data_IF_689416881425
#
_entry.id   IF_689416881425
#
_cell.length_a   1.000
_cell.length_b   1.000
_cell.length_c   1.000
_cell.angle_alpha   90.00
_cell.angle_beta   90.00
_cell.angle_gamma   90.00
#
_symmetry.space_group_name_H-M   'P 1'
#
loop_
_entity.id
_entity.type
_entity.pdbx_description
1 polymer ?
#
# COMPACT_ATOMS: atom_id res chain seq x y z
N UNK A 1 10.96 -8.21 -31.22
CA UNK A 1 10.29 -7.77 -30.03
C UNK A 1 11.27 -7.47 -28.74
N UNK A 2 11.87 -6.81 -28.29
CA UNK A 2 12.72 -7.14 -27.25
C UNK A 2 12.16 -8.04 -25.98
N UNK A 3 12.99 -8.92 -25.16
CA UNK A 3 12.71 -9.58 -24.03
C UNK A 3 11.35 -8.00 -22.60
N UNK A 4 11.56 -6.87 -23.30
CA UNK A 4 11.00 -5.62 -22.13
C UNK A 4 9.79 -5.44 -22.83
N UNK A 5 9.74 -5.44 -24.16
CA UNK A 5 8.63 -5.10 -24.75
C UNK A 5 7.70 -6.29 -24.41
N UNK A 6 8.05 -7.70 -24.19
CA UNK A 6 7.97 -8.75 -23.62
C UNK A 6 7.22 -8.59 -22.11
N UNK A 7 8.26 -8.17 -21.25
CA UNK A 7 8.02 -8.03 -19.84
C UNK A 7 7.39 -6.34 -19.55
N UNK A 8 6.74 -5.56 -20.36
CA UNK A 8 6.04 -4.17 -20.45
C UNK A 8 4.86 -4.92 -20.71
N UNK A 9 4.77 -5.95 -21.57
CA UNK A 9 3.64 -6.53 -22.53
C UNK A 9 2.43 -7.56 -21.49
N UNK A 10 3.58 -8.36 -20.79
CA UNK A 10 2.68 -8.90 -19.93
C UNK A 10 2.50 -8.52 -18.72
N UNK A 11 3.20 -7.34 -18.22
CA UNK A 11 2.55 -6.75 -16.98
C UNK A 11 1.11 -6.12 -17.85
N UNK A 12 0.61 -5.53 -18.61
CA UNK A 12 -0.39 -5.13 -19.38
C UNK A 12 -1.27 -5.81 -19.41
N UNK A 13 -1.19 -7.61 -19.45
CA UNK A 13 -1.84 -8.64 -19.47
C UNK A 13 -2.49 -9.14 -18.41
N UNK A 14 -1.59 -9.09 -16.85
CA UNK A 14 -1.66 -9.31 -15.71
C UNK A 14 -3.36 -9.11 -14.86
N UNK A 15 -4.08 -9.84 -14.93
CA UNK A 15 -5.08 -9.01 -13.68
C UNK A 15 -4.53 -8.63 -12.50
N UNK A 16 -4.55 -7.00 -12.09
CA UNK A 16 -4.19 -6.29 -11.63
C UNK A 16 -4.19 -6.52 -9.79
N UNK A 17 -5.37 -7.59 -9.68
CA UNK A 17 -6.21 -7.87 -8.44
C UNK A 17 -5.49 -9.00 -8.16
N UNK A 18 -4.73 -9.81 -8.58
CA UNK A 18 -4.09 -11.35 -8.38
C UNK A 18 -2.72 -10.90 -7.64
N UNK A 19 -1.79 -9.90 -8.58
CA UNK A 19 -0.60 -9.13 -8.52
C UNK A 19 -0.54 -8.61 -7.11
N UNK A 20 -1.75 -7.57 -6.84
CA UNK A 20 -2.18 -7.14 -6.00
C UNK A 20 -2.44 -8.01 -4.76
N UNK A 21 -3.00 -9.03 -5.18
CA UNK A 21 -3.11 -10.10 -3.94
C UNK A 21 -2.11 -11.05 -2.83
N UNK A 22 -1.14 -11.16 -3.81
CA UNK A 22 -0.12 -11.68 -3.39
C UNK A 22 1.17 -10.68 -2.70
N UNK A 23 1.12 -9.77 -3.25
CA UNK A 23 1.94 -8.51 -2.47
C UNK A 23 1.13 -8.14 -1.27
N UNK A 24 -0.04 -8.34 -1.22
CA UNK A 24 -0.84 -8.10 -0.01
C UNK A 24 -0.90 -8.61 1.01
N UNK A 25 -0.97 -10.07 0.59
CA UNK A 25 -0.48 -10.84 1.73
C UNK A 25 0.62 -11.54 2.13
N UNK A 26 1.63 -11.06 1.96
CA UNK A 26 3.16 -11.33 1.93
C UNK A 26 2.65 -10.11 4.16
N UNK A 27 3.33 -10.91 4.60
CA UNK A 27 3.33 -10.05 6.21
C UNK A 27 4.31 -10.74 6.58
N UNK A 28 4.44 -10.23 8.19
CA UNK A 28 5.06 -10.80 9.47
C UNK A 28 4.35 -10.46 10.69
N UNK A 29 4.00 -11.41 11.59
CA UNK A 29 3.51 -11.38 12.73
C UNK A 29 3.95 -10.29 13.96
N UNK A 30 2.76 -9.66 14.43
CA UNK A 30 3.14 -9.17 15.58
C UNK A 30 3.10 -9.45 17.18
N UNK A 31 3.15 -8.71 18.10
CA UNK A 31 3.34 -9.41 19.24
C UNK A 31 1.79 -9.47 19.69
N UNK A 32 0.35 -8.67 19.21
CA UNK A 32 -0.83 -9.00 19.63
C UNK A 32 -1.08 -9.89 18.49
N UNK A 33 -0.15 -10.79 18.33
CA UNK A 33 -0.86 -11.72 17.38
C UNK A 33 -1.07 -11.36 15.85
N UNK A 34 -2.28 -10.49 15.26
CA UNK A 34 -1.84 -10.31 13.97
C UNK A 34 -1.15 -10.43 13.11
N UNK A 35 -0.86 -10.81 11.36
CA UNK A 35 -0.37 -10.83 10.92
C UNK A 35 0.00 -9.35 10.05
N UNK A 36 0.76 -8.41 9.91
CA UNK A 36 0.95 -7.14 9.07
C UNK A 36 0.86 -7.21 7.51
N UNK A 37 -0.06 -7.30 7.26
CA UNK A 37 0.51 -7.74 5.50
C UNK A 37 -0.03 -5.73 4.92
N UNK A 38 0.64 -5.29 3.80
CA UNK A 38 0.04 -4.21 3.30
C UNK A 38 -1.56 -4.06 3.18
N UNK A 39 -2.46 -5.06 2.46
CA UNK A 39 -3.88 -4.76 2.79
C UNK A 39 -4.56 -4.73 3.93
N UNK A 40 -4.38 -5.90 5.25
CA UNK A 40 -4.54 -5.03 6.84
C UNK A 40 -4.27 -3.87 7.65
N UNK A 41 -3.06 -3.29 6.95
CA UNK A 41 -2.28 -2.29 7.31
C UNK A 41 -3.12 -1.07 6.81
N UNK A 42 -3.92 -0.77 5.53
CA UNK A 42 -3.96 0.06 4.90
C UNK A 42 -6.19 -0.23 5.09
N UNK A 43 -6.23 -1.22 5.92
CA UNK A 43 -7.75 -1.15 6.30
C UNK A 43 -7.60 -0.30 8.16
N UNK A 44 -6.32 -0.21 8.51
CA UNK A 44 -6.29 0.44 9.56
C UNK A 44 -6.75 2.44 8.95
N UNK A 45 -7.69 2.66 9.42
CA UNK A 45 -8.42 4.39 9.11
C UNK A 45 -7.08 5.29 8.96
N UNK A 46 -6.51 5.31 10.11
CA UNK A 46 -5.12 6.54 10.20
C UNK A 46 -4.23 6.22 9.02
N UNK A 47 -3.45 5.02 8.95
CA UNK A 47 -2.48 4.69 8.25
C UNK A 47 -3.14 5.06 6.81
N UNK A 48 -4.51 4.57 5.92
CA UNK A 48 -4.93 4.65 5.21
C UNK A 48 -4.91 6.16 4.88
N UNK A 49 -5.52 7.05 5.69
CA UNK A 49 -5.52 8.31 5.47
C UNK A 49 -4.37 8.99 5.58
N UNK A 50 -3.35 8.42 6.44
CA UNK A 50 -2.22 9.68 5.95
C UNK A 50 -0.98 9.26 4.83
N UNK A 51 -1.01 7.85 3.66
CA UNK A 51 -0.99 7.78 3.00
C UNK A 51 -1.82 8.32 2.10
N UNK A 52 -3.16 8.42 1.95
CA UNK A 52 -3.93 9.32 1.14
C UNK A 52 -3.68 11.06 1.04
N UNK A 53 -3.73 11.37 2.02
CA UNK A 53 -3.06 13.20 1.86
C UNK A 53 -1.79 13.30 1.61
N UNK A 54 -1.00 12.24 1.88
CA UNK A 54 0.39 12.41 1.51
C UNK A 54 0.62 12.36 -0.04
N UNK A 55 0.12 11.31 -0.69
CA UNK A 55 0.11 11.00 -1.92
C UNK A 55 -0.75 11.78 -2.64
N UNK A 56 -1.75 12.23 -2.90
CA UNK A 56 -3.09 12.71 -2.99
C UNK A 56 -1.71 14.86 -2.95
N UNK A 57 -1.66 15.01 -1.90
CA UNK A 57 -0.74 16.39 -1.76
C UNK A 57 0.37 16.27 -2.96
N UNK A 58 1.04 15.55 -2.85
CA UNK A 58 2.31 15.72 -4.03
C UNK A 58 1.75 15.29 -5.41
N UNK A 59 0.46 14.64 -5.62
CA UNK A 59 0.29 14.40 -7.06
C UNK A 59 -0.57 15.58 -7.59
N UNK A 60 -1.34 16.11 -6.53
CA UNK A 60 -1.81 17.24 -7.46
C UNK A 60 -0.85 18.65 -7.32
N UNK A 61 0.24 18.79 -7.32
CA UNK A 61 1.43 19.71 -7.72
C UNK A 61 1.73 19.25 -9.43
N UNK A 62 1.56 19.93 -10.30
CA UNK A 62 1.84 19.77 -11.23
C UNK A 62 3.58 19.46 -11.68
N UNK A 63 4.27 18.70 -11.77
CA UNK A 63 5.52 18.27 -12.53
C UNK A 63 5.53 19.33 -14.00
N UNK A 64 6.09 20.14 -14.06
CA UNK A 64 6.84 20.62 -15.56
C UNK A 64 8.28 20.79 -15.65
N UNK A 65 8.69 20.52 -17.04
CA UNK A 65 10.20 21.14 -17.31
C UNK A 65 10.53 22.57 -17.83
N UNK A 66 11.43 22.96 -17.21
CA UNK A 66 11.65 24.28 -17.46
C UNK A 66 12.99 24.00 -17.96
N UNK A 67 13.19 25.65 -18.77
CA UNK A 67 14.52 25.53 -19.44
C UNK A 67 14.89 27.31 -19.03
N UNK A 68 16.28 27.48 -18.88
CA UNK A 68 16.62 28.86 -18.75
C UNK A 68 17.29 29.27 -19.82
N UNK A 69 16.88 30.55 -20.16
CA UNK A 69 16.74 31.18 -21.51
C UNK A 69 17.69 32.53 -21.03
N UNK A 70 18.54 32.65 -22.00
CA UNK A 70 18.77 34.42 -21.68
C UNK A 70 18.33 35.23 -22.54
N UNK A 71 17.60 36.55 -22.10
CA UNK A 71 17.11 37.61 -23.37
C UNK A 71 17.58 38.95 -22.30
N UNK A 72 17.97 39.32 -23.45
CA UNK A 72 18.16 40.84 -22.99
C UNK A 72 19.59 40.76 -21.79
N UNK A 73 20.30 40.11 -21.86
CA UNK A 73 21.05 39.95 -20.56
C UNK A 73 20.40 39.44 -19.57
N UNK A 74 19.59 39.24 -19.30
CA UNK A 74 18.58 38.47 -18.50
C UNK A 74 18.42 37.45 -18.28
N UNK A 75 18.57 36.48 -16.98
CA UNK A 75 18.27 34.81 -17.03
C UNK A 75 16.54 34.90 -16.71
N UNK A 76 15.76 34.19 -17.59
CA UNK A 76 14.45 34.36 -17.58
C UNK A 76 14.41 32.60 -17.42
N UNK A 77 13.01 31.80 -16.22
CA UNK A 77 12.67 30.63 -16.83
C UNK A 77 11.71 30.42 -17.67
N UNK A 78 11.79 29.65 -18.56
CA UNK A 78 10.67 29.63 -19.38
C UNK A 78 10.12 27.86 -19.66
N UNK A 79 8.67 27.60 -19.43
CA UNK A 79 8.05 26.14 -19.33
C UNK A 79 8.95 25.74 -20.98
N UNK A 80 9.54 24.51 -20.68
CA UNK A 80 10.11 24.05 -21.73
C UNK A 80 8.79 22.91 -22.55
N UNK A 81 7.66 23.34 -23.27
CA UNK A 81 6.90 22.51 -23.86
C UNK A 81 7.09 21.78 -24.43
N UNK A 82 8.55 22.17 -25.35
CA UNK A 82 8.62 21.50 -26.72
C UNK A 82 10.14 20.03 -26.36
N UNK A 83 9.95 20.39 -24.95
CA UNK A 83 10.85 19.30 -24.43
C UNK A 83 9.87 17.87 -24.32
N UNK A 84 10.71 16.61 -24.92
CA UNK A 84 9.61 15.22 -24.71
C UNK A 84 9.39 14.73 -23.33
N UNK A 85 10.20 15.38 -22.08
CA UNK A 85 9.54 14.63 -20.98
C UNK A 85 8.70 15.76 -20.25
N UNK A 86 8.05 16.89 -21.23
CA UNK A 86 7.20 17.92 -20.39
C UNK A 86 5.80 17.21 -20.36
N UNK A 87 5.60 16.38 -21.50
CA UNK A 87 4.28 15.92 -21.80
C UNK A 87 3.86 14.44 -20.64
N UNK A 88 5.38 13.92 -20.95
CA UNK A 88 5.24 12.25 -19.60
C UNK A 88 4.91 13.07 -18.59
N UNK A 89 5.27 14.18 -18.13
CA UNK A 89 5.36 14.35 -16.63
C UNK A 89 4.62 15.07 -16.23
N UNK A 90 3.64 16.23 -17.30
CA UNK A 90 2.67 16.71 -17.22
C UNK A 90 1.31 16.40 -17.44
N UNK A 91 1.10 14.96 -17.44
CA UNK A 91 -0.29 14.82 -18.66
C UNK A 91 -0.36 13.34 -18.75
N UNK A 92 0.29 12.77 -19.25
CA UNK A 92 0.36 11.39 -19.76
C UNK A 92 1.93 10.26 -19.47
N UNK A 93 2.35 9.89 -18.79
CA UNK A 93 3.83 9.22 -18.20
C UNK A 93 3.63 7.89 -19.39
N UNK A 94 2.39 7.50 -19.98
CA UNK A 94 2.30 6.15 -20.30
C UNK A 94 0.53 6.22 -20.51
N UNK A 95 0.34 5.50 -21.88
CA UNK A 95 -1.35 4.86 -22.33
C UNK A 95 -2.17 4.78 -21.63
N UNK A 96 -1.46 4.31 -20.68
CA UNK A 96 -3.23 3.62 -19.09
C UNK A 96 -3.10 4.44 -17.88
N UNK A 97 -1.61 5.40 -17.56
CA UNK A 97 -2.18 6.22 -16.59
C UNK A 97 -1.71 7.66 -16.66
N UNK A 98 -2.72 8.79 -16.07
CA UNK A 98 -2.02 9.99 -16.06
C UNK A 98 -1.62 10.18 -15.26
N UNK A 99 -0.62 11.42 -15.43
CA UNK A 99 0.14 12.34 -14.49
C UNK A 99 -0.08 12.17 -13.17
N UNK A 100 -1.41 12.04 -12.47
CA UNK A 100 -2.09 12.42 -11.08
C UNK A 100 -1.49 11.40 -10.99
N UNK A 101 -2.29 9.81 -11.26
CA UNK A 101 -2.39 8.54 -10.86
C UNK A 101 -0.85 8.23 -10.96
N UNK A 102 -0.10 8.36 -11.57
CA UNK A 102 1.27 7.80 -11.80
C UNK A 102 2.10 8.70 -10.12
N UNK A 103 1.90 10.12 -10.40
CA UNK A 103 2.43 10.39 -8.97
C UNK A 103 2.35 10.23 -7.40
N UNK A 104 0.79 9.94 -7.72
CA UNK A 104 -0.14 9.13 -6.64
C UNK A 104 0.91 8.14 -5.98
N UNK A 105 0.39 6.88 -6.76
CA UNK A 105 0.98 5.38 -6.81
C UNK A 105 2.75 5.80 -6.36
N UNK A 106 3.31 6.46 -7.21
CA UNK A 106 4.53 6.61 -7.11
C UNK A 106 5.08 6.98 -5.56
N UNK A 107 4.43 7.96 -5.01
CA UNK A 107 4.07 8.41 -3.93
C UNK A 107 3.70 7.24 -2.46
N UNK A 108 2.80 6.46 -2.84
CA UNK A 108 2.58 6.10 -2.02
C UNK A 108 3.33 4.28 -1.71
N UNK A 109 4.24 4.31 -2.91
CA UNK A 109 5.21 3.34 -2.77
C UNK A 109 6.31 3.69 -1.74
N UNK A 110 7.26 5.32 -2.23
CA UNK A 110 7.94 5.70 -1.69
C UNK A 110 7.62 5.75 0.01
N UNK A 111 6.36 6.82 0.23
CA UNK A 111 6.12 6.55 1.55
C UNK A 111 5.98 5.30 2.35
N UNK A 112 5.95 3.93 1.61
CA UNK A 112 5.94 2.34 2.14
C UNK A 112 7.20 2.04 2.24
N UNK A 113 8.22 2.91 1.55
CA UNK A 113 9.84 2.68 1.65
C UNK A 113 10.28 3.02 -0.11
N UNK A 114 10.09 2.40 -1.14
CA UNK A 114 10.98 2.81 -2.40
C UNK A 114 9.71 2.24 -3.38
N UNK A 115 9.71 2.99 -4.50
CA UNK A 115 9.36 3.36 -5.77
C UNK A 115 10.07 3.43 -6.55
N UNK A 116 9.88 2.23 -7.98
CA UNK A 116 10.82 2.56 -8.87
C UNK A 116 10.13 2.52 -10.03
N UNK A 117 10.07 3.36 -11.29
CA UNK A 117 9.84 3.75 -12.57
C UNK A 117 10.55 3.14 -13.46
N UNK A 118 10.23 2.77 -14.50
CA UNK A 118 10.85 2.25 -15.54
C UNK A 118 11.04 3.41 -16.55
N UNK A 119 12.43 3.67 -17.29
CA UNK A 119 12.19 4.68 -17.99
C UNK A 119 12.22 3.65 -19.34
N UNK A 120 11.82 3.78 -20.20
CA UNK A 120 11.24 3.93 -21.44
C UNK A 120 12.18 4.37 -22.50
N UNK A 121 13.12 4.07 -22.92
CA UNK A 121 13.96 4.45 -24.01
C UNK A 121 13.84 4.16 -25.66
N UNK A 122 13.84 4.94 -26.71
CA UNK A 122 13.51 4.56 -28.19
C UNK A 122 14.61 5.35 -28.42
N UNK A 123 14.55 5.41 -30.17
CA UNK A 123 15.62 5.99 -30.20
C UNK A 123 15.71 7.77 -30.57
N UNK A 124 14.48 7.86 -30.45
CA UNK A 124 13.43 9.64 -29.83
C UNK A 124 13.68 10.08 -28.22
N UNK A 125 14.55 9.15 -27.39
CA UNK A 125 14.72 9.31 -26.16
C UNK A 125 14.02 8.45 -25.17
N UNK A 126 13.24 9.64 -24.39
CA UNK A 126 12.35 8.79 -23.04
C UNK A 126 11.33 8.86 -23.86
N UNK A 127 10.23 7.58 -24.41
CA UNK A 127 8.73 6.90 -24.64
C UNK A 127 7.75 7.08 -23.24
N UNK A 128 8.10 6.70 -22.34
CA UNK A 128 7.61 5.89 -21.16
C UNK A 128 7.92 6.40 -19.95
N UNK A 129 7.73 6.67 -19.04
CA UNK A 129 7.62 5.79 -17.57
C UNK A 129 6.33 4.96 -17.16
N UNK A 130 6.69 3.83 -16.69
CA UNK A 130 6.27 2.84 -16.17
C UNK A 130 6.16 2.36 -15.00
N UNK A 131 5.31 2.26 -14.07
CA UNK A 131 5.72 2.07 -12.13
C UNK A 131 6.27 0.31 -11.94
N UNK A 132 6.65 0.58 -11.87
CA UNK A 132 7.59 -1.20 -11.15
C UNK A 132 6.58 -1.71 -9.70
N UNK A 133 6.39 -2.75 -9.59
CA UNK A 133 6.01 -2.83 -8.25
C UNK A 133 7.17 -3.30 -7.30
N UNK A 134 6.99 -2.54 -6.14
CA UNK A 134 8.51 -2.16 -5.57
C UNK A 134 8.88 -3.76 -4.76
N UNK A 135 7.78 -4.84 -5.06
CA UNK A 135 8.61 -6.20 -4.85
C UNK A 135 9.33 -7.45 -5.58
N UNK A 136 9.26 -6.54 -7.02
CA UNK A 136 9.83 -7.17 -7.56
C UNK A 136 10.88 -6.53 -8.59
N UNK A 137 11.46 -5.82 -7.14
CA UNK A 137 12.75 -5.25 -7.41
C UNK A 137 13.68 -4.99 -6.47
N UNK A 138 14.94 -5.55 -7.16
CA UNK A 138 16.28 -5.74 -5.67
C UNK A 138 16.94 -4.47 -6.36
N UNK A 139 17.54 -3.71 -5.65
CA UNK A 139 18.45 -3.13 -5.96
C UNK A 139 19.97 -3.62 -5.18
N UNK A 140 20.73 -3.69 -6.09
CA UNK A 140 22.13 -4.42 -5.76
C UNK A 140 23.34 -3.22 -5.67
N UNK A 141 24.16 -3.45 -4.89
CA UNK A 141 25.63 -2.74 -5.76
C UNK A 141 26.69 -3.59 -5.72
N UNK A 142 26.90 -3.79 -7.09
CA UNK A 142 28.01 -4.00 -7.28
C UNK A 142 29.35 -3.95 -6.54
N UNK A 143 30.57 -5.18 -6.99
CA UNK A 143 31.68 -4.95 -6.24
C UNK A 143 32.79 -3.33 -6.46
N UNK A 144 32.31 -2.92 -7.61
CA UNK A 144 32.54 -1.92 -8.40
C UNK A 144 31.78 -0.78 -7.77
N UNK A 145 31.57 -0.72 -6.91
CA UNK A 145 30.26 0.40 -6.22
C UNK A 145 28.89 0.87 -7.49
N UNK A 146 29.27 0.46 -8.23
CA UNK A 146 28.03 0.25 -9.29
C UNK A 146 26.85 -0.24 -8.88
N UNK A 147 25.59 0.79 -9.08
CA UNK A 147 24.35 -0.13 -8.66
C UNK A 147 23.39 -0.53 -9.55
N UNK A 148 22.96 -1.51 -9.96
CA UNK A 148 21.99 -2.02 -10.52
C UNK A 148 20.19 -2.60 -10.18
N UNK A 149 19.80 -2.78 -10.32
CA UNK A 149 18.23 -3.18 -10.44
C UNK A 149 18.13 -4.23 -10.90
N UNK A 150 17.72 -4.96 -10.34
CA UNK A 150 17.09 -6.36 -10.31
C UNK A 150 15.97 -6.57 -10.24
N UNK A 151 15.11 -7.09 -11.73
CA UNK A 151 13.47 -6.45 -11.74
C UNK A 151 13.19 -8.01 -12.08
N UNK A 152 12.35 -8.78 -11.48
CA UNK A 152 11.98 -10.32 -11.61
C UNK A 152 10.71 -9.79 -12.39
N UNK A 153 10.55 -10.70 -13.71
CA UNK A 153 9.69 -10.44 -14.60
C UNK A 153 8.29 -11.61 -14.23
N UNK A 154 7.36 -11.83 -14.34
CA UNK A 154 6.28 -12.48 -14.01
C UNK A 154 6.64 -14.17 -14.38
N UNK A 155 7.31 -14.43 -15.20
CA UNK A 155 7.60 -15.75 -15.60
C UNK A 155 8.52 -16.61 -14.01
N UNK A 156 9.17 -15.40 -13.21
CA UNK A 156 10.48 -15.45 -12.18
C UNK A 156 11.88 -15.44 -13.11
N UNK A 157 11.65 -15.22 -14.26
CA UNK A 157 13.20 -14.21 -14.64
C UNK A 157 13.26 -13.09 -14.49
N UNK A 158 14.42 -13.05 -13.83
CA UNK A 158 15.51 -12.19 -13.45
C UNK A 158 16.21 -11.36 -14.39
N UNK A 159 15.93 -9.81 -14.65
CA UNK A 159 16.87 -9.09 -15.95
C UNK A 159 17.45 -8.05 -14.59
N UNK A 160 18.47 -7.99 -15.05
CA UNK A 160 19.43 -6.85 -14.53
C UNK A 160 19.13 -5.41 -15.42
N UNK A 161 19.16 -4.48 -14.86
CA UNK A 161 18.81 -3.02 -15.32
C UNK A 161 19.58 -2.01 -14.83
N UNK A 162 20.89 -1.10 -15.85
CA UNK A 162 21.80 0.22 -14.81
C UNK A 162 20.80 1.29 -14.41
N UNK A 163 21.41 1.84 -13.77
CA UNK A 163 20.55 2.83 -12.64
C UNK A 163 20.03 4.56 -13.92
N UNK A 164 20.14 4.06 -14.52
CA UNK A 164 19.96 5.49 -15.63
C UNK A 164 18.70 4.73 -16.11
N UNK A 165 18.72 3.43 -15.85
CA UNK A 165 16.82 2.70 -16.75
C UNK A 165 15.86 2.57 -15.72
N UNK A 166 16.57 2.94 -14.14
CA UNK A 166 15.33 3.34 -12.99
C UNK A 166 15.15 4.67 -12.54
N UNK A 167 14.19 5.04 -12.94
CA UNK A 167 13.81 6.03 -11.57
C UNK A 167 13.36 5.56 -10.43
N UNK A 168 14.64 5.60 -9.58
CA UNK A 168 14.07 5.23 -8.03
C UNK A 168 13.92 6.73 -6.94
N UNK A 169 12.36 6.48 -6.35
CA UNK A 169 12.18 7.45 -5.50
C UNK A 169 11.66 6.43 -4.10
N UNK A 170 12.97 6.83 -3.43
CA UNK A 170 12.76 6.43 -1.81
C UNK A 170 11.96 7.49 -0.73
N UNK A 171 11.29 6.49 0.27
CA UNK A 171 10.95 7.30 1.18
C UNK A 171 11.98 7.88 2.47
N UNK A 172 12.34 7.24 3.52
CA UNK A 172 13.30 7.88 4.87
C UNK A 172 13.75 7.10 4.39
N UNK A 173 15.37 7.16 4.73
CA UNK A 173 16.52 6.00 4.21
C UNK A 173 17.20 6.50 5.73
N UNK A 174 18.04 5.10 6.35
CA UNK A 174 18.99 5.09 6.87
C UNK A 174 20.26 5.21 6.04
N UNK A 175 20.81 4.41 5.14
CA UNK A 175 22.22 4.11 4.47
C UNK A 175 22.04 5.30 2.91
N UNK A 176 20.96 5.80 2.86
CA UNK A 176 21.03 6.49 1.85
C UNK A 176 20.99 5.54 0.23
N UNK A 177 20.77 4.78 0.25
CA UNK A 177 20.58 3.43 -0.81
C UNK A 177 19.12 2.83 -0.52
N UNK A 178 18.11 2.58 0.10
CA UNK A 178 17.08 1.76 0.14
C UNK A 178 16.30 2.95 1.05
N UNK A 179 14.81 3.04 1.32
CA UNK A 179 13.97 3.58 2.05
C UNK A 179 13.89 2.53 3.00
N UNK A 180 13.29 3.18 4.19
CA UNK A 180 12.81 1.95 5.49
C UNK A 180 11.46 1.58 5.05
N UNK A 181 11.66 0.16 5.10
CA UNK A 181 10.01 -0.30 5.35
C UNK A 181 9.27 -0.22 6.52
N UNK A 182 8.94 0.85 5.95
CA UNK A 182 7.25 1.07 7.04
C UNK A 182 6.54 0.48 7.74
N UNK A 183 6.03 -0.34 7.41
CA UNK A 183 5.19 -1.45 7.51
C UNK A 183 5.98 -2.64 8.77
N UNK A 184 7.40 -2.72 8.72
CA UNK A 184 8.04 -3.48 9.35
C UNK A 184 8.10 -2.61 10.60
N UNK A 185 8.39 -1.44 10.77
CA UNK A 185 8.40 -0.35 11.92
C UNK A 185 7.67 0.08 12.45
N UNK A 186 6.10 0.00 12.09
CA UNK A 186 4.82 0.65 12.47
C UNK A 186 4.46 -1.15 12.70
N UNK A 187 5.06 -2.32 12.26
CA UNK A 187 4.51 -3.64 12.94
C UNK A 187 4.08 -3.70 13.71
N UNK A 188 4.10 -3.38 15.20
CA UNK A 188 3.63 -3.25 16.64
C UNK A 188 2.31 -2.73 17.06
N UNK A 189 2.65 -1.30 16.03
CA UNK A 189 1.30 -0.46 16.17
C UNK A 189 0.18 -1.08 15.52
N UNK A 190 0.35 -1.35 14.40
CA UNK A 190 -0.55 -1.53 13.18
C UNK A 190 -1.39 -2.48 13.96
N UNK A 191 -0.16 -3.86 14.43
CA UNK A 191 -0.75 -5.00 15.11
C UNK A 191 -1.99 -4.82 16.34
N UNK A 192 -1.83 -3.77 17.10
CA UNK A 192 -1.97 -3.35 18.36
C UNK A 192 -3.85 -2.87 17.85
N UNK A 193 -3.61 -1.99 16.72
CA UNK A 193 -4.60 -1.14 16.05
C UNK A 193 -5.54 -2.35 15.79
N UNK A 194 -5.39 -2.85 14.93
CA UNK A 194 -6.39 -4.34 14.43
C UNK A 194 -6.63 -5.12 15.44
N UNK A 195 -5.91 -5.35 16.76
CA UNK A 195 -6.34 -6.77 17.39
C UNK A 195 -7.34 -5.94 18.34
N UNK A 196 -7.02 -4.65 18.52
CA UNK A 196 -7.99 -3.88 18.83
C UNK A 196 -9.26 -3.28 18.73
N UNK A 197 -9.31 -3.06 17.13
CA UNK A 197 -10.55 -2.97 16.71
C UNK A 197 -11.06 -4.26 16.69
N UNK A 198 -10.62 -5.25 15.73
CA UNK A 198 -11.20 -7.23 16.19
C UNK A 198 -11.62 -7.65 17.41
N UNK A 199 -10.82 -6.83 18.58
CA UNK A 199 -11.60 -6.89 19.76
C UNK A 199 -12.74 -6.41 20.37
N UNK A 200 -12.86 -4.84 20.00
CA UNK A 200 -14.08 -3.93 19.98
C UNK A 200 -15.12 -4.55 19.51
N UNK A 201 -14.98 -4.93 18.05
CA UNK A 201 -15.66 -5.67 16.75
C UNK A 201 -16.63 -6.94 17.47
N UNK A 202 -15.92 -7.45 18.14
CA UNK A 202 -16.32 -9.10 18.70
C UNK A 202 -17.01 -8.65 20.15
N UNK A 203 -16.51 -7.67 20.80
CA UNK A 203 -17.39 -7.54 22.01
C UNK A 203 -18.55 -6.45 21.81
N UNK A 204 -19.10 -5.94 20.31
CA UNK A 204 -20.20 -5.03 20.26
C UNK A 204 -21.24 -6.53 19.04
N UNK A 205 -20.15 -6.95 18.24
CA UNK A 205 -20.92 -8.32 17.68
C UNK A 205 -22.11 -9.58 18.81
N UNK A 206 -21.30 -9.95 20.19
CA UNK A 206 -21.81 -10.89 20.85
C UNK A 206 -22.91 -10.36 22.26
N UNK A 207 -22.23 -9.16 22.32
CA UNK A 207 -22.83 -8.50 23.56
C UNK A 207 -22.76 -8.86 25.20
N UNK A 208 -22.19 -9.51 25.02
CA UNK A 208 -21.64 -10.39 26.54
C UNK A 208 -20.50 -9.69 27.04
N UNK A 209 -20.30 -8.62 27.68
CA UNK A 209 -19.70 -8.54 28.94
C UNK A 209 -19.64 -9.93 30.16
N UNK A 210 -19.10 -10.86 29.91
CA UNK A 210 -18.85 -11.99 30.49
C UNK A 210 -18.38 -11.69 32.10
N UNK A 211 -19.39 -10.49 32.75
CA UNK A 211 -19.17 -9.89 34.14
C UNK A 211 -19.91 -10.58 34.95
N UNK A 212 -20.64 -11.70 34.61
CA UNK A 212 -22.06 -12.50 35.59
C UNK A 212 -21.82 -14.15 34.62
N UNK A 213 -21.81 -14.58 36.03
CA UNK A 213 -22.46 -16.34 35.94
C UNK A 213 -23.64 -16.19 36.20
N UNK A 214 -24.49 -16.98 35.22
CA UNK A 214 -25.90 -17.25 35.88
C UNK A 214 -25.63 -18.72 35.98
N UNK A 215 -26.24 -18.84 37.28
CA UNK A 215 -26.34 -19.86 38.10
C UNK A 215 -27.70 -20.57 37.90
N UNK A 216 -28.18 -21.32 37.74
CA UNK A 216 -29.31 -22.26 37.81
C UNK A 216 -29.73 -22.93 38.50
N UNK A 217 -30.39 -23.51 39.41
CA UNK A 217 -30.46 -24.32 40.57
C UNK A 217 -31.44 -25.75 40.10
N UNK A 218 -30.87 -26.79 39.44
CA UNK A 218 -30.78 -28.40 38.96
C UNK A 218 -29.95 -27.97 37.65
N UNK A 219 -30.50 -29.17 36.90
CA UNK A 219 -29.80 -29.76 35.52
C UNK A 219 -30.22 -29.50 34.58
N UNK A 220 -30.03 -28.61 33.36
CA UNK A 220 -30.83 -28.39 32.09
C UNK A 220 -30.49 -29.39 31.08
N UNK A 221 -31.61 -29.66 30.61
CA UNK A 221 -31.22 -30.64 29.47
C UNK A 221 -30.98 -29.75 28.52
N UNK A 222 -30.05 -30.49 27.12
CA UNK A 222 -29.66 -30.00 26.00
C UNK A 222 -30.83 -28.64 25.33
N UNK A 223 -31.97 -29.41 25.13
CA UNK A 223 -33.28 -27.98 24.62
C UNK A 223 -33.01 -26.81 25.60
N UNK A 224 -33.68 -26.76 26.96
CA UNK A 224 -33.47 -25.44 27.40
C UNK A 224 -32.31 -24.94 27.79
N UNK A 225 -31.04 -25.62 27.56
CA UNK A 225 -29.42 -24.97 27.35
C UNK A 225 -29.72 -23.88 26.00
N UNK A 226 -30.38 -24.72 24.94
CA UNK A 226 -30.13 -24.10 23.61
C UNK A 226 -31.01 -22.92 23.71
N UNK A 227 -32.80 -23.19 24.08
CA UNK A 227 -33.15 -22.06 24.73
C UNK A 227 -32.80 -20.92 24.72
N UNK A 228 -32.25 -20.93 26.18
CA UNK A 228 -31.24 -20.08 27.16
C UNK A 228 -29.99 -18.85 26.39
N UNK A 229 -29.52 -20.55 25.70
CA UNK A 229 -28.52 -19.68 25.27
C UNK A 229 -28.82 -18.39 24.28
N UNK A 230 -30.13 -19.27 23.20
CA UNK A 230 -30.48 -18.42 22.05
C UNK A 230 -31.17 -16.80 22.64
N UNK A 231 -31.65 -16.95 23.90
CA UNK A 231 -32.33 -16.09 24.61
C UNK A 231 -31.38 -14.99 25.06
N UNK A 232 -30.44 -15.50 26.11
CA UNK A 232 -29.03 -14.38 26.38
C UNK A 232 -28.89 -13.76 25.16
N UNK A 233 -28.53 -14.36 23.72
CA UNK A 233 -28.10 -13.79 22.50
C UNK A 233 -28.72 -13.07 22.18
N UNK A 234 -29.90 -13.18 22.03
CA UNK A 234 -31.01 -12.06 21.59
C UNK A 234 -31.15 -11.22 22.32
N UNK A 235 -31.29 -11.32 23.43
CA UNK A 235 -31.93 -9.80 24.05
C UNK A 235 -30.43 -8.98 24.51
N UNK A 236 -28.61 -9.81 24.63
CA UNK A 236 -27.80 -8.93 25.10
C UNK A 236 -26.45 -8.86 24.37
N UNK A 237 -26.81 -9.29 22.90
CA UNK A 237 -26.21 -9.37 21.76
C UNK A 237 -26.24 -8.15 21.19
N UNK A 238 -25.39 -7.70 20.24
CA UNK A 238 -25.49 -6.61 19.61
C UNK A 238 -25.52 -4.84 19.95
N UNK A 239 -24.81 -4.11 19.67
CA UNK A 239 -24.32 -2.54 20.07
C UNK A 239 -25.74 -1.75 20.47
N UNK A 240 -27.05 -1.99 19.93
CA UNK A 240 -28.21 -2.06 20.59
C UNK A 240 -28.37 -2.23 21.65
N UNK A 241 -28.38 -3.53 22.01
CA UNK A 241 -28.39 -4.19 23.52
C UNK A 241 -27.22 -3.69 24.36
N UNK A 242 -26.32 -2.76 24.60
CA UNK A 242 -24.87 -2.45 24.82
C UNK A 242 -25.28 -1.82 26.03
N UNK A 243 -25.69 -2.02 27.31
CA UNK A 243 -25.50 -1.04 28.42
C UNK A 243 -27.18 -1.35 28.80
N UNK A 244 -27.81 -2.99 28.51
CA UNK A 244 -29.52 -2.52 28.78
C UNK A 244 -29.26 -3.30 30.10
N UNK A 245 -29.98 -3.21 31.16
CA UNK A 245 -29.78 -3.79 32.06
C UNK A 245 -31.05 -4.96 32.36
N UNK A 246 -30.54 -6.14 32.73
CA UNK A 246 -31.10 -7.22 33.09
C UNK A 246 -32.34 -7.39 33.80
N UNK A 247 -33.73 -7.90 33.68
CA UNK A 247 -34.50 -7.54 34.68
C UNK A 247 -34.79 -9.37 34.83
N UNK A 248 -34.46 -9.39 36.08
CA UNK A 248 -34.82 -11.12 36.53
C UNK A 248 -35.83 -10.81 37.54
N UNK A 249 -36.95 -11.60 37.32
CA UNK A 249 -38.18 -11.68 37.61
C UNK A 249 -37.99 -12.93 38.76
N UNK A 250 -38.27 -12.77 39.87
CA UNK A 250 -38.07 -13.93 40.99
C UNK A 250 -39.57 -14.67 40.90
#
# INVERSE_FOLDING_TARGET
MGFLARAVSEQKSMDPLAVWAEMLRAGRSSMAGPTITLENALKVATMFACLRVLSQGVAQVPLKVYREVEKDGLKKIEAAKDHRLYDLLAFAPNDWTTSFEFRETQTIHAALGNSYAFINRTMGGISELILLKPGLVKKAQKPDYRIVFEVTGETGAMQEFPAEAIWHVRGPSWDGLLGLDVLSLAREALGLAIATEESHAKLHAKGVRTSGTYSIEGKLNKEQYAALKAWILAENAGAENAGVPMILDN
#
